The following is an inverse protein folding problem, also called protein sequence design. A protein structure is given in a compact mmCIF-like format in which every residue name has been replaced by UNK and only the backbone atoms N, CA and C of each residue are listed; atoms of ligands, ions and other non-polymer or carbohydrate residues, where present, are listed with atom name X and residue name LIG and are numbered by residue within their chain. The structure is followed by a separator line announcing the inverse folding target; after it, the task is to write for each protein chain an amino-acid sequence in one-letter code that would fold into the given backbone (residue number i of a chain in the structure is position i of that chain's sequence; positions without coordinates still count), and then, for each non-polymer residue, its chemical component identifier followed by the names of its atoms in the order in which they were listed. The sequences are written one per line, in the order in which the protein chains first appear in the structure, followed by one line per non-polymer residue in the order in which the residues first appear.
data_IF_790774542343
#
_entry.id   IF_790774542343
#
_cell.length_a   1.000
_cell.length_b   1.000
_cell.length_c   1.000
_cell.angle_alpha   90.00
_cell.angle_beta   90.00
_cell.angle_gamma   90.00
#
_symmetry.space_group_name_H-M   'P 1'
#
loop_
_entity.id
_entity.type
_entity.pdbx_description
1 polymer ?
#
# COMPACT_ATOMS: atom_id res chain seq x y z
N UNK A 1 -20.61 -11.03 -18.47
CA UNK A 1 -20.54 -9.88 -18.39
C UNK A 1 -18.95 -9.00 -17.74
N UNK A 2 -18.25 -9.22 -19.05
CA UNK A 2 -17.17 -9.22 -18.30
C UNK A 2 -16.54 -7.86 -18.95
N UNK A 3 -16.32 -7.13 -17.55
CA UNK A 3 -16.41 -5.08 -17.91
C UNK A 3 -14.54 -5.24 -17.79
N UNK A 4 -14.23 -4.64 -19.38
CA UNK A 4 -12.83 -4.55 -19.61
C UNK A 4 -12.95 -3.49 -18.52
N UNK A 5 -11.64 -3.11 -18.37
CA UNK A 5 -10.84 -2.09 -17.65
C UNK A 5 -11.53 -1.04 -16.66
N UNK A 6 -11.04 -1.33 -15.34
CA UNK A 6 -10.78 0.28 -14.78
C UNK A 6 -12.32 0.63 -14.48
N UNK A 7 -13.52 0.34 -13.78
CA UNK A 7 -14.83 0.89 -14.12
C UNK A 7 -14.30 2.37 -12.69
N UNK A 8 -14.22 3.39 -12.52
CA UNK A 8 -14.10 4.56 -11.61
C UNK A 8 -14.79 4.24 -10.46
N UNK A 9 -15.50 3.56 -10.14
CA UNK A 9 -16.76 2.77 -9.06
C UNK A 9 -15.99 2.07 -8.16
N UNK A 10 -15.12 1.40 -8.73
CA UNK A 10 -14.12 0.22 -7.88
C UNK A 10 -13.12 0.82 -7.12
N UNK A 11 -12.40 2.24 -7.50
CA UNK A 11 -11.66 3.37 -6.86
C UNK A 11 -12.67 3.38 -5.57
N UNK A 12 -13.56 3.13 -4.94
CA UNK A 12 -14.01 3.61 -3.87
C UNK A 12 -13.88 2.47 -3.25
N UNK A 13 -13.35 2.42 -1.67
CA UNK A 13 -13.11 1.51 -0.44
C UNK A 13 -14.61 1.21 -0.60
N UNK A 14 -15.51 1.54 0.03
CA UNK A 14 -16.62 0.72 0.52
C UNK A 14 -17.56 -0.19 -0.77
N UNK A 15 -17.23 0.57 -1.61
CA UNK A 15 -17.59 -0.19 -3.22
C UNK A 15 -16.74 -1.84 -3.48
N UNK A 16 -15.82 -1.45 -3.54
CA UNK A 16 -15.42 -3.14 -2.65
C UNK A 16 -15.49 -3.79 -2.12
N UNK A 17 -15.63 -2.65 -1.09
CA UNK A 17 -16.09 -3.81 0.57
C UNK A 17 -17.28 -4.42 0.24
N UNK A 18 -18.49 -3.75 -0.44
CA UNK A 18 -19.86 -4.19 -0.53
C UNK A 18 -20.07 -5.18 -1.47
N UNK A 19 -18.78 -5.64 -2.56
CA UNK A 19 -18.52 -7.12 -2.76
C UNK A 19 -18.63 -8.35 -1.96
N UNK A 20 -18.53 -7.91 -1.00
CA UNK A 20 -17.71 -9.25 0.01
C UNK A 20 -19.22 -9.65 0.52
N UNK A 21 -20.21 -9.19 0.11
CA UNK A 21 -21.44 -9.36 1.00
C UNK A 21 -21.90 -10.89 0.85
N UNK A 22 -21.50 -12.01 0.25
CA UNK A 22 -21.38 -13.47 0.17
C UNK A 22 -20.07 -13.88 0.45
N UNK A 23 -19.23 -13.37 0.82
CA UNK A 23 -18.02 -14.02 0.76
C UNK A 23 -17.80 -15.05 1.83
N UNK A 24 -17.01 -16.10 1.63
CA UNK A 24 -17.00 -17.46 1.99
C UNK A 24 -14.95 -17.82 2.17
N UNK A 25 -14.47 -16.79 1.38
CA UNK A 25 -13.10 -17.12 1.91
C UNK A 25 -12.49 -17.07 2.98
N UNK A 26 -11.32 -17.39 3.24
CA UNK A 26 -10.22 -17.13 4.66
C UNK A 26 -9.89 -16.14 5.01
N UNK A 27 -9.60 -14.80 3.96
CA UNK A 27 -9.11 -13.66 4.24
C UNK A 27 -10.37 -12.84 4.71
N UNK A 28 -9.93 -11.93 5.74
CA UNK A 28 -10.98 -10.59 5.79
C UNK A 28 -11.42 -9.92 4.88
N UNK A 29 -12.40 -9.87 4.78
CA UNK A 29 -12.88 -9.05 3.27
C UNK A 29 -12.43 -7.45 3.53
N UNK A 30 -12.51 -6.67 5.20
CA UNK A 30 -11.80 -5.35 4.81
C UNK A 30 -10.43 -5.51 4.75
N UNK A 31 -9.67 -6.01 4.80
CA UNK A 31 -8.38 -6.10 4.28
C UNK A 31 -8.54 -6.31 2.76
N UNK A 32 -8.92 -7.64 2.15
CA UNK A 32 -8.92 -7.42 0.83
C UNK A 32 -9.34 -6.09 0.20
N UNK A 33 -10.33 -5.13 0.81
CA UNK A 33 -10.97 -4.38 0.08
C UNK A 33 -9.87 -3.01 0.62
N UNK A 34 -9.13 -3.16 1.57
CA UNK A 34 -8.26 -1.79 1.96
C UNK A 34 -6.99 -2.26 0.86
N UNK A 35 -6.92 -3.36 0.48
CA UNK A 35 -5.37 -3.74 -0.31
C UNK A 35 -5.67 -3.80 -2.07
N UNK A 36 -6.99 -2.80 -2.32
CA UNK A 36 -7.80 -2.55 -3.57
C UNK A 36 -8.06 -3.85 -4.60
N UNK A 37 -8.40 -4.93 -3.63
CA UNK A 37 -9.14 -5.99 -4.39
C UNK A 37 -10.36 -5.61 -4.16
N UNK A 38 -11.86 -6.47 -4.85
CA UNK A 38 -13.08 -6.38 -5.17
C UNK A 38 -13.55 -7.96 -4.94
N UNK A 39 -14.22 -8.17 -4.63
CA UNK A 39 -14.61 -10.20 -5.05
C UNK A 39 -15.98 -10.11 -6.09
N UNK A 40 -15.19 -11.06 -7.21
CA UNK A 40 -15.98 -11.80 -8.29
C UNK A 40 -17.24 -12.54 -7.80
N UNK A 41 -17.89 -12.36 -7.31
CA UNK A 41 -18.72 -13.26 -6.69
C UNK A 41 -18.68 -14.79 -6.99
N UNK A 42 -17.47 -15.20 -6.77
CA UNK A 42 -17.18 -16.80 -7.72
C UNK A 42 -15.93 -17.36 -6.81
N UNK A 43 -16.11 -18.00 -5.98
CA UNK A 43 -15.33 -18.50 -5.42
C UNK A 43 -15.04 -17.90 -3.85
N UNK A 44 -13.70 -18.20 -4.02
CA UNK A 44 -12.42 -16.68 -3.28
C UNK A 44 -11.38 -16.41 -4.27
N UNK A 45 -11.93 -15.88 -5.24
CA UNK A 45 -11.23 -15.12 -6.40
C UNK A 45 -11.48 -13.37 -6.27
N UNK A 46 -10.96 -12.76 -5.95
CA UNK A 46 -10.73 -11.48 -5.66
C UNK A 46 -9.82 -10.84 -6.85
N UNK A 47 -10.11 -9.22 -7.88
CA UNK A 47 -9.53 -8.72 -8.23
C UNK A 47 -8.85 -7.51 -8.00
N UNK A 48 -7.58 -6.97 -8.02
CA UNK A 48 -7.08 -5.54 -7.88
C UNK A 48 -7.79 -4.60 -8.95
N UNK A 49 -8.90 -3.60 -8.28
CA UNK A 49 -9.28 -2.74 -9.24
C UNK A 49 -8.04 -2.02 -10.23
N UNK A 50 -7.08 -1.78 -9.32
CA UNK A 50 -5.58 -0.91 -10.29
C UNK A 50 -5.17 -1.33 -10.71
N UNK A 51 -4.55 -2.98 -10.75
CA UNK A 51 -3.63 -3.31 -11.67
C UNK A 51 -4.52 -4.43 -12.59
N UNK A 52 -5.63 -4.97 -12.69
CA UNK A 52 -6.48 -6.27 -12.64
C UNK A 52 -5.80 -7.49 -12.34
N UNK A 53 -4.80 -7.60 -11.18
CA UNK A 53 -4.63 -9.33 -11.01
C UNK A 53 -5.72 -9.77 -9.98
N UNK A 54 -6.13 -11.00 -10.49
CA UNK A 54 -6.96 -12.27 -9.73
C UNK A 54 -5.81 -12.95 -8.71
N UNK A 55 -6.41 -13.16 -7.54
CA UNK A 55 -5.73 -13.76 -6.94
C UNK A 55 -7.22 -14.77 -6.19
N UNK A 56 -6.55 -15.91 -5.98
CA UNK A 56 -8.08 -17.24 -5.46
C UNK A 56 -6.84 -18.40 -4.94
N UNK A 57 -7.49 -19.70 -4.19
CA UNK A 57 -7.49 -20.15 -3.63
C UNK A 57 -6.25 -19.77 -2.02
N UNK A 58 -6.78 -18.95 -1.57
CA UNK A 58 -5.96 -18.32 -0.67
C UNK A 58 -5.88 -19.32 0.58
N UNK A 59 -5.20 -19.58 1.40
CA UNK A 59 -4.29 -20.62 2.21
C UNK A 59 -4.88 -19.27 3.77
N UNK A 60 -4.80 -20.06 4.98
CA UNK A 60 -5.05 -18.96 6.37
C UNK A 60 -3.52 -18.64 6.25
N UNK A 61 -2.17 -18.66 6.16
CA UNK A 61 -0.89 -18.33 6.61
C UNK A 61 -0.37 -17.24 5.44
N UNK A 62 -0.96 -17.35 3.93
CA UNK A 62 -0.79 -16.74 2.46
C UNK A 62 -1.11 -14.65 3.38
N UNK A 63 -0.30 -13.57 2.76
CA UNK A 63 -0.30 -12.80 2.52
C UNK A 63 -0.67 -11.69 1.77
N UNK A 64 -1.98 -10.66 1.76
CA UNK A 64 -2.53 -10.54 1.04
C UNK A 64 -1.74 -9.24 -0.25
N UNK A 65 -0.78 -8.64 0.53
CA UNK A 65 0.32 -7.27 0.18
C UNK A 65 1.48 -8.23 -0.05
N UNK A 66 1.41 -9.51 0.01
CA UNK A 66 3.12 -10.11 -0.56
C UNK A 66 2.16 -10.83 -1.74
N UNK A 67 1.71 -11.53 -1.42
CA UNK A 67 0.99 -12.41 -2.55
C UNK A 67 0.29 -11.51 -3.98
N UNK A 68 -0.08 -10.02 -3.48
CA UNK A 68 -0.22 -9.07 -4.71
C UNK A 68 1.03 -8.57 -5.24
N UNK A 69 1.68 -8.34 -4.43
CA UNK A 69 3.17 -7.95 -5.28
C UNK A 69 4.34 -8.94 -5.81
N UNK A 70 3.83 -10.22 -5.64
CA UNK A 70 4.55 -11.96 -6.16
C UNK A 70 3.99 -11.78 -7.34
N UNK A 71 2.48 -11.87 -8.01
CA UNK A 71 1.70 -11.80 -8.48
C UNK A 71 1.61 -10.07 -9.99
N UNK A 72 1.50 -9.20 -9.05
CA UNK A 72 1.84 -7.69 -9.75
C UNK A 72 2.50 -7.19 -9.39
N UNK A 73 4.35 -7.07 -9.36
CA UNK A 73 4.92 -6.18 -8.74
C UNK A 73 4.73 -5.04 -9.61
N UNK A 74 4.41 -4.93 -10.54
CA UNK A 74 4.07 -3.53 -11.19
C UNK A 74 2.82 -2.60 -10.79
N UNK A 75 2.19 -3.07 -9.98
CA UNK A 75 0.73 -2.45 -9.41
C UNK A 75 1.10 -1.38 -8.95
N UNK A 76 0.57 -0.24 -9.03
CA UNK A 76 1.02 0.96 -9.11
C UNK A 76 0.65 1.20 -7.19
N UNK A 77 -0.57 0.43 -7.09
CA UNK A 77 -0.46 0.20 -5.37
C UNK A 77 0.48 -0.26 -4.89
N UNK A 78 0.81 -1.35 -4.99
CA UNK A 78 2.55 -2.07 -4.85
C UNK A 78 3.59 -1.08 -4.75
N UNK A 79 3.76 -0.78 -5.30
CA UNK A 79 5.16 0.46 -6.17
C UNK A 79 4.55 1.39 -4.96
N UNK A 80 3.49 2.03 -4.31
CA UNK A 80 3.29 3.15 -3.61
C UNK A 80 3.89 3.07 -2.06
N UNK A 81 2.88 1.61 -1.77
CA UNK A 81 3.33 1.05 -0.64
C UNK A 81 4.55 0.66 -0.28
N UNK A 82 5.70 -0.09 -1.12
CA UNK A 82 6.97 0.12 -1.14
C UNK A 82 7.31 1.71 -0.89
N UNK A 83 7.33 2.61 -1.66
CA UNK A 83 7.91 3.58 -1.47
C UNK A 83 7.63 4.44 -0.48
N UNK A 84 6.35 3.87 0.35
CA UNK A 84 6.00 4.70 1.87
C UNK A 84 7.11 3.80 3.00
N UNK A 85 6.94 2.52 2.94
CA UNK A 85 8.07 1.45 3.69
C UNK A 85 9.52 2.21 3.85
N UNK A 86 10.13 2.72 2.47
CA UNK A 86 11.12 3.24 2.13
C UNK A 86 11.58 4.22 2.63
N UNK A 87 10.53 5.46 2.55
CA UNK A 87 10.73 6.74 3.41
C UNK A 87 10.62 6.56 4.86
N UNK A 88 9.74 5.66 5.32
CA UNK A 88 9.87 5.70 7.37
C UNK A 88 11.00 4.96 7.62
N UNK A 89 11.58 4.57 7.04
CA UNK A 89 13.11 4.09 7.36
C UNK A 89 14.06 5.18 7.41
N UNK A 90 13.77 6.06 6.36
CA UNK A 90 14.55 7.16 6.28
C UNK A 90 14.91 7.96 7.11
N UNK A 91 14.05 8.54 8.45
CA UNK A 91 13.46 9.52 9.17
C UNK A 91 14.24 9.31 10.02
N UNK A 92 15.68 8.67 10.35
CA UNK A 92 16.43 8.50 11.75
C UNK A 92 17.89 8.26 11.65
N UNK A 93 18.22 8.33 10.37
CA UNK A 93 20.18 9.02 10.06
C UNK A 93 21.35 9.54 9.74
N UNK A 94 20.50 10.79 9.55
CA UNK A 94 21.09 11.81 8.34
C UNK A 94 20.22 13.26 8.93
N UNK A 95 20.59 13.70 10.03
CA UNK A 95 19.99 15.27 10.06
C UNK A 95 20.62 15.59 11.05
N UNK A 96 21.01 15.38 11.81
CA UNK A 96 22.20 16.03 13.06
C UNK A 96 23.69 15.80 13.57
N UNK A 97 24.69 15.70 12.33
CA UNK A 97 26.00 16.24 11.92
C UNK A 97 26.55 16.92 11.28
N UNK A 98 26.72 18.16 11.49
CA UNK A 98 27.70 18.71 10.61
C UNK A 98 27.71 19.77 10.77
N UNK A 99 28.69 19.78 12.07
CA UNK A 99 29.57 21.37 12.91
C UNK A 99 30.23 21.69 11.90
N UNK A 100 30.70 23.24 12.24
CA UNK A 100 31.67 23.78 11.49
C UNK A 100 31.95 25.10 12.71
N UNK A 101 33.11 24.78 13.17
CA UNK A 101 33.93 24.92 13.69
C UNK A 101 34.38 26.73 14.51
N UNK A 102 34.30 27.11 15.93
CA UNK A 102 35.30 28.40 16.29
C UNK A 102 36.03 29.19 15.70
N UNK A 103 35.73 30.25 15.48
CA UNK A 103 36.91 31.05 15.45
C UNK A 103 36.24 32.34 16.75
N UNK A 104 37.66 32.04 17.77
CA UNK A 104 38.11 33.09 18.52
C UNK A 104 38.45 34.66 18.02
N UNK A 105 37.74 35.77 18.55
CA UNK A 105 39.06 36.76 19.18
C UNK A 105 38.11 37.82 18.97
N UNK A 106 37.77 38.92 20.25
CA UNK A 106 38.46 39.86 20.62
C UNK A 106 37.28 41.22 19.91
N UNK A 107 36.45 41.81 20.82
CA UNK A 107 37.05 43.47 21.61
C UNK A 107 35.81 44.23 21.37
N UNK A 108 35.41 45.06 22.45
CA UNK A 108 35.16 46.22 23.00
C UNK A 108 33.97 46.71 22.72
N UNK A 109 32.92 47.10 23.93
CA UNK A 109 32.75 48.19 24.56
C UNK A 109 31.61 48.91 24.21
N UNK A 110 31.01 49.65 25.65
CA UNK A 110 30.49 50.52 25.96
C UNK A 110 29.53 50.65 25.15
N UNK A 111 27.31 51.18 25.20
CA UNK A 111 27.32 52.20 26.02
C UNK A 111 25.50 51.32 26.57
#
# INVERSE_FOLDING_TARGET
MCLDDCTPVMSNFYVRLLTFGSWKGNKPAIQLAACEFYYLQTEDIVRCFNCGVEIYKWKPDDNILEDHRKFSPSCKFIEKIQHIFFQNNSSTVIEKNQNIQLHDSNKEGYV
#
